data_IF_831989103177
#
_entry.id   IF_831989103177
#
_cell.length_a   1.000
_cell.length_b   1.000
_cell.length_c   1.000
_cell.angle_alpha   90.00
_cell.angle_beta   90.00
_cell.angle_gamma   90.00
#
_symmetry.space_group_name_H-M   'P 1'
#
loop_
_entity.id
_entity.type
_entity.pdbx_description
1 polymer ?
#
# COMPACT_ATOMS: atom_id res chain seq x y z
N UNK A 1 -6.26 17.31 -3.68
CA UNK A 1 -7.37 17.76 -2.65
C UNK A 1 -7.49 16.76 -2.11
N UNK A 2 -6.86 15.76 -0.98
CA UNK A 2 -6.82 16.21 0.52
C UNK A 2 -6.20 15.72 1.14
N UNK A 3 -4.92 17.00 1.72
CA UNK A 3 -4.86 16.34 3.20
C UNK A 3 -5.40 16.92 4.06
N UNK A 4 -6.32 15.39 4.69
CA UNK A 4 -7.44 15.78 5.98
C UNK A 4 -6.29 15.50 7.18
N UNK A 5 -6.76 16.47 7.63
CA UNK A 5 -5.78 17.41 8.88
C UNK A 5 -5.59 16.11 10.10
N UNK A 6 -5.03 16.05 10.83
CA UNK A 6 -4.99 15.12 11.88
C UNK A 6 -6.41 15.25 12.80
N UNK A 7 -6.61 16.76 12.65
CA UNK A 7 -7.84 17.21 13.57
C UNK A 7 -9.24 16.61 13.28
N UNK A 8 -9.12 16.68 11.61
CA UNK A 8 -10.51 16.34 11.14
C UNK A 8 -10.90 14.35 10.87
N UNK A 9 -8.91 13.85 11.31
CA UNK A 9 -9.31 12.05 11.39
C UNK A 9 -9.65 12.28 12.74
N UNK A 10 -9.59 12.73 13.93
CA UNK A 10 -9.85 12.09 15.50
C UNK A 10 -11.28 12.31 15.56
N UNK A 11 -11.91 13.28 14.51
CA UNK A 11 -13.32 13.59 14.83
C UNK A 11 -14.14 12.68 14.51
N UNK A 12 -13.62 12.47 13.26
CA UNK A 12 -14.42 11.18 12.46
C UNK A 12 -14.28 9.87 12.77
N UNK A 13 -13.01 9.37 13.92
CA UNK A 13 -12.87 8.54 14.38
C UNK A 13 -14.03 8.70 15.98
N UNK A 14 -13.83 9.63 16.33
CA UNK A 14 -15.03 9.75 17.30
C UNK A 14 -16.41 9.58 17.24
N UNK A 15 -16.58 10.23 16.18
CA UNK A 15 -18.06 10.14 15.43
C UNK A 15 -18.66 9.17 15.07
N UNK A 16 -17.75 7.97 14.44
CA UNK A 16 -17.69 6.71 14.14
C UNK A 16 -17.98 6.08 15.88
N UNK A 17 -17.04 5.81 16.69
CA UNK A 17 -17.45 5.24 17.96
C UNK A 17 -18.42 5.73 18.73
N UNK A 18 -19.17 6.87 18.57
CA UNK A 18 -20.44 7.90 19.27
C UNK A 18 -21.80 6.80 18.52
N UNK A 19 -21.56 5.97 17.37
CA UNK A 19 -22.37 5.23 16.33
C UNK A 19 -22.51 6.18 15.29
N UNK A 20 -21.74 6.86 14.81
CA UNK A 20 -22.20 7.67 13.43
C UNK A 20 -21.12 6.51 12.28
N UNK A 21 -21.71 5.34 11.65
CA UNK A 21 -21.23 4.79 10.57
C UNK A 21 -20.75 5.51 9.51
N UNK A 22 -21.42 6.72 8.95
CA UNK A 22 -20.93 7.49 8.17
C UNK A 22 -19.77 7.92 8.08
N UNK A 23 -19.11 8.66 9.53
CA UNK A 23 -17.79 8.57 9.62
C UNK A 23 -16.73 8.04 8.61
N UNK A 24 -17.03 6.68 9.32
CA UNK A 24 -16.12 5.59 8.51
C UNK A 24 -15.84 5.34 6.96
N UNK A 25 -16.86 6.08 5.96
CA UNK A 25 -17.05 6.40 4.97
C UNK A 25 -16.11 7.50 4.73
N UNK A 26 -16.62 8.53 4.88
CA UNK A 26 -15.01 9.85 4.68
C UNK A 26 -13.85 9.17 4.82
N UNK A 27 -13.08 8.96 6.51
CA UNK A 27 -12.12 7.50 6.38
C UNK A 27 -11.78 6.97 5.18
N UNK A 28 -12.51 6.53 4.49
CA UNK A 28 -12.32 5.21 3.47
C UNK A 28 -11.91 5.72 2.44
N UNK A 29 -12.67 6.77 1.62
CA UNK A 29 -12.83 7.69 0.83
C UNK A 29 -11.54 8.47 0.92
N UNK A 30 -11.16 9.22 2.13
CA UNK A 30 -9.60 9.91 2.23
C UNK A 30 -8.78 8.72 1.80
N UNK A 31 -8.63 7.44 2.16
CA UNK A 31 -7.67 6.69 2.35
C UNK A 31 -7.65 5.43 1.27
N UNK A 32 -8.47 4.80 0.71
CA UNK A 32 -8.33 4.24 -0.13
C UNK A 32 -7.64 4.11 -1.05
N UNK A 33 -7.58 5.72 -1.84
CA UNK A 33 -6.00 5.76 -2.88
C UNK A 33 -4.76 5.27 -2.42
N UNK A 34 -4.43 5.27 -0.94
CA UNK A 34 -3.12 5.19 -0.65
C UNK A 34 -3.24 3.70 -0.40
N UNK A 35 -4.01 3.29 0.45
CA UNK A 35 -4.08 2.03 0.35
C UNK A 35 -4.33 1.40 -0.35
N UNK A 36 -5.09 1.31 -1.47
CA UNK A 36 -4.94 0.53 -3.50
C UNK A 36 -3.52 0.71 -3.58
N UNK A 37 -3.04 1.61 -3.82
CA UNK A 37 -1.79 2.09 -4.51
C UNK A 37 -1.07 1.51 -3.39
N UNK A 38 -0.74 1.31 -1.80
CA UNK A 38 0.68 0.79 -1.52
C UNK A 38 0.16 -1.03 -1.77
N UNK A 39 -0.90 -1.20 -1.78
CA UNK A 39 -0.80 -2.83 -1.61
C UNK A 39 -0.93 -2.96 -3.64
N UNK A 40 -1.19 -2.81 -4.95
CA UNK A 40 -1.16 -1.94 -5.80
C UNK A 40 0.71 -2.48 -6.03
N UNK A 41 1.25 -2.19 -5.13
CA UNK A 41 2.85 -1.75 -5.72
C UNK A 41 3.53 -2.89 -5.24
N UNK A 42 2.97 -3.44 -4.12
CA UNK A 42 3.43 -4.92 -3.49
C UNK A 42 2.85 -6.25 -3.44
N UNK A 43 1.62 -6.18 -4.67
CA UNK A 43 1.01 -7.73 -5.23
C UNK A 43 0.81 -7.64 -6.35
N UNK A 44 0.60 -9.30 -6.51
CA UNK A 44 -0.28 -9.39 -8.16
C UNK A 44 -1.59 -8.47 -8.23
N UNK A 45 -1.50 -7.95 -9.41
CA UNK A 45 -2.63 -7.49 -9.84
C UNK A 45 -3.72 -7.75 -9.61
N UNK A 46 -4.21 -8.80 -9.96
CA UNK A 46 -5.54 -9.89 -9.28
C UNK A 46 -6.25 -9.60 -8.60
N UNK A 47 -5.27 -9.37 -7.29
CA UNK A 47 -5.21 -9.68 -5.96
C UNK A 47 -5.63 -8.31 -5.22
N UNK A 48 -5.30 -7.02 -5.63
CA UNK A 48 -5.05 -5.87 -4.88
C UNK A 48 -6.53 -5.53 -4.76
N UNK A 49 -7.93 -5.41 -5.44
CA UNK A 49 -9.25 -4.94 -5.33
C UNK A 49 -9.43 -5.93 -3.59
N UNK A 50 -9.26 -7.21 -4.06
CA UNK A 50 -9.19 -8.56 -2.84
C UNK A 50 -8.71 -7.67 -1.48
N UNK A 51 -7.31 -7.60 -1.65
CA UNK A 51 -6.76 -7.51 -0.14
C UNK A 51 -7.01 -5.89 0.26
N UNK A 52 -7.39 -4.99 -0.83
CA UNK A 52 -7.36 -4.03 -0.32
C UNK A 52 -9.06 -3.72 0.35
N UNK A 53 -10.13 -4.53 -0.02
CA UNK A 53 -11.23 -4.80 0.46
C UNK A 53 -10.97 -4.85 2.37
N UNK A 54 -10.39 -6.54 2.33
CA UNK A 54 -9.70 -6.80 3.30
C UNK A 54 -8.94 -6.08 4.56
N UNK A 55 -8.22 -5.05 3.87
CA UNK A 55 -7.61 -4.21 5.08
C UNK A 55 -9.20 -3.08 5.44
N UNK A 56 -9.79 -2.45 4.80
CA UNK A 56 -11.06 -1.78 4.98
C UNK A 56 -11.91 -1.88 6.03
N UNK A 57 -11.91 -3.74 5.64
CA UNK A 57 -12.91 -4.57 6.67
C UNK A 57 -12.32 -5.10 8.32
N UNK A 58 -11.20 -5.21 7.74
CA UNK A 58 -10.51 -5.25 8.85
C UNK A 58 -10.02 -3.67 10.11
N UNK A 59 -10.01 -2.69 9.18
CA UNK A 59 -10.51 -1.54 9.53
C UNK A 59 -11.25 -1.03 10.14
N UNK A 60 -12.52 -1.35 9.58
CA UNK A 60 -14.06 -0.91 10.30
C UNK A 60 -13.62 -1.78 11.72
N UNK A 61 -13.71 -3.29 11.77
CA UNK A 61 -13.78 -4.37 12.83
C UNK A 61 -12.99 -3.30 14.21
N UNK A 62 -12.01 -2.71 13.77
CA UNK A 62 -10.77 -2.51 14.87
C UNK A 62 -11.24 -1.20 15.32
N UNK A 63 -11.83 -0.36 14.57
CA UNK A 63 -11.29 1.18 14.70
C UNK A 63 -11.69 1.49 16.14
N UNK A 64 -13.31 0.63 16.48
CA UNK A 64 -13.63 1.02 17.85
C UNK A 64 -12.70 1.02 18.68
N UNK A 65 -12.04 -0.05 18.79
CA UNK A 65 -10.84 -0.85 19.48
C UNK A 65 -9.86 0.42 19.49
N UNK A 66 -9.90 1.21 18.74
CA UNK A 66 -8.53 2.21 18.14
C UNK A 66 -7.97 3.27 19.21
N UNK A 67 -6.74 2.84 20.15
CA UNK A 67 -6.75 4.27 21.52
C UNK A 67 -6.20 5.66 20.78
N UNK A 68 -5.47 5.66 19.79
CA UNK A 68 -5.07 6.86 19.15
C UNK A 68 -3.80 7.14 19.76
N UNK A 69 -2.70 6.28 19.98
CA UNK A 69 -1.81 6.16 20.53
C UNK A 69 -0.62 6.51 19.17
N UNK A 70 -1.31 6.46 17.96
CA UNK A 70 -0.53 6.57 17.40
C UNK A 70 -1.85 7.57 16.20
N UNK A 71 -0.91 8.29 15.28
CA UNK A 71 -2.07 8.58 13.85
C UNK A 71 -2.71 7.68 13.32
N UNK A 72 -4.18 8.28 12.62
CA UNK A 72 -4.67 7.13 11.94
C UNK A 72 -3.95 6.24 10.34
N UNK A 73 -3.47 7.01 9.52
CA UNK A 73 -2.59 7.11 8.68
C UNK A 73 -1.96 5.68 9.27
N UNK A 74 -0.59 6.32 10.25
CA UNK A 74 0.43 5.09 10.74
C UNK A 74 -0.45 4.05 11.27
N UNK A 75 -1.40 3.74 12.16
CA UNK A 75 -2.42 2.26 12.54
C UNK A 75 -2.51 2.05 11.04
N UNK A 76 -3.33 2.46 9.96
CA UNK A 76 -3.92 2.16 8.85
C UNK A 76 -2.64 1.08 8.08
N UNK A 77 -1.40 2.02 7.94
CA UNK A 77 -0.60 1.52 7.16
C UNK A 77 -0.40 0.17 7.76
N UNK A 78 -0.09 -0.14 9.04
CA UNK A 78 0.48 -0.98 10.06
C UNK A 78 -0.33 -2.06 9.35
N UNK A 79 -1.83 -1.89 9.35
CA UNK A 79 -2.65 -2.89 9.58
C UNK A 79 -2.95 -3.23 7.74
N UNK A 80 -2.51 -2.26 7.01
CA UNK A 80 -2.08 -2.56 5.43
C UNK A 80 -1.29 -3.79 5.17
N UNK A 81 -0.18 -3.74 5.93
CA UNK A 81 1.45 -4.30 6.05
C UNK A 81 1.15 -5.87 6.29
N UNK A 82 0.05 -5.44 7.79
CA UNK A 82 -0.12 -7.06 7.66
C UNK A 82 -0.89 -8.06 6.85
N UNK A 83 -1.71 -7.09 6.15
CA UNK A 83 -3.07 -7.90 5.48
C UNK A 83 -1.74 -8.20 4.18
N UNK A 84 -0.72 -7.22 3.72
CA UNK A 84 -0.15 -7.88 2.58
C UNK A 84 0.67 -9.18 3.25
N UNK A 85 1.26 -9.53 4.30
CA UNK A 85 1.69 -10.61 5.06
C UNK A 85 1.03 -11.85 4.93
N UNK A 86 -0.29 -11.72 5.46
CA UNK A 86 -1.35 -12.50 5.42
C UNK A 86 -1.71 -13.02 4.10
N UNK A 87 -1.77 -11.81 3.43
CA UNK A 87 -1.69 -12.71 1.50
C UNK A 87 -0.57 -13.38 1.01
N UNK A 88 0.56 -12.81 1.66
CA UNK A 88 1.74 -14.05 1.03
C UNK A 88 1.96 -15.40 1.87
N UNK A 89 1.72 -14.81 2.93
CA UNK A 89 1.73 -16.67 4.08
C UNK A 89 0.48 -17.07 3.76
N UNK A 90 -0.53 -16.86 3.05
CA UNK A 90 -1.78 -17.81 2.28
C UNK A 90 -1.59 -18.30 0.99
N UNK A 91 -1.10 -17.26 0.10
CA UNK A 91 -0.33 -17.75 -1.36
C UNK A 91 0.92 -18.86 -1.19
N UNK A 92 1.58 -18.79 -0.47
CA UNK A 92 2.91 -19.62 -0.21
C UNK A 92 2.32 -21.25 0.39
N UNK A 93 1.15 -21.11 1.13
CA UNK A 93 1.10 -21.96 2.25
C UNK A 93 -0.04 -22.72 0.87
N UNK A 94 -0.74 -22.14 -0.15
CA UNK A 94 -1.27 -22.72 -1.20
C UNK A 94 -0.95 -23.30 -2.23
N UNK A 95 0.62 -22.55 -2.97
CA UNK A 95 2.23 -23.41 -3.63
C UNK A 95 2.86 -24.23 -2.99
N UNK A 96 3.10 -24.78 -1.79
CA UNK A 96 3.37 -25.55 -0.67
C UNK A 96 2.51 -27.28 -1.03
N UNK A 97 1.09 -26.75 -1.23
CA UNK A 97 -0.36 -27.62 -1.11
C UNK A 97 -0.46 -28.44 -2.36
N UNK A 98 -0.25 -27.29 -3.54
CA UNK A 98 -0.68 -27.55 -4.90
C UNK A 98 0.87 -28.02 -5.42
N UNK A 99 2.14 -28.69 -5.14
CA UNK A 99 3.31 -29.34 -5.24
C UNK A 99 2.85 -30.52 -5.64
N UNK A 100 1.58 -31.14 -4.97
CA UNK A 100 0.86 -32.63 -5.37
C UNK A 100 0.60 -32.33 -7.13
N UNK A 101 1.04 -33.13 -8.13
CA UNK A 101 1.22 -32.60 -9.78
C UNK A 101 0.17 -32.63 -10.19
N UNK A 102 -0.56 -31.36 -10.90
CA UNK A 102 -1.83 -31.13 -11.30
C UNK A 102 -0.82 -29.84 -12.16
N UNK A 103 -0.65 -29.74 -13.78
CA UNK A 103 -0.62 -29.47 -14.99
C UNK A 103 -1.13 -27.55 -14.59
N UNK A 104 0.06 -27.08 -15.59
CA UNK A 104 0.05 -25.39 -16.22
C UNK A 104 -1.30 -24.96 -16.58
N UNK A 105 -1.63 -23.96 -15.95
CA UNK A 105 -2.60 -23.19 -16.62
C UNK A 105 -2.29 -21.39 -16.90
N UNK A 106 -1.05 -20.93 -17.71
CA UNK A 106 -0.70 -19.40 -17.60
C UNK A 106 -1.99 -19.01 -18.81
N UNK A 107 -2.66 -18.11 -18.23
CA UNK A 107 -3.84 -17.61 -18.68
C UNK A 107 -3.29 -16.43 -19.40
N UNK A 108 -2.84 -16.17 -20.55
CA UNK A 108 -2.57 -14.71 -21.61
C UNK A 108 -4.03 -14.55 -21.80
N UNK A 109 -4.20 -13.47 -20.77
CA UNK A 109 -5.42 -11.91 -20.97
C UNK A 109 -4.82 -11.03 -21.90
N UNK A 110 -5.44 -11.22 -23.36
CA UNK A 110 -5.26 -10.40 -24.11
C UNK A 110 -6.27 -9.19 -23.91
N UNK A 111 -6.36 -8.58 -23.93
CA UNK A 111 -7.08 -7.66 -24.17
C UNK A 111 -6.76 -6.02 -24.09
N UNK A 112 -7.10 -5.28 -24.99
CA UNK A 112 -6.67 -4.17 -25.62
C UNK A 112 -6.09 -3.10 -24.05
N UNK A 113 -4.62 -3.03 -24.07
CA UNK A 113 -3.89 -2.40 -23.10
C UNK A 113 -4.08 -1.08 -23.34
N UNK A 114 -5.33 -0.21 -22.66
CA UNK A 114 -4.93 1.33 -22.44
C UNK A 114 -3.34 1.67 -22.75
N UNK A 115 -2.58 2.68 -22.98
CA UNK A 115 -1.50 3.26 -22.49
C UNK A 115 -1.38 3.43 -21.25
N UNK A 116 -2.05 3.79 -20.33
CA UNK A 116 -2.38 3.97 -19.05
C UNK A 116 -2.02 2.66 -18.18
N UNK A 117 -2.64 1.37 -18.84
CA UNK A 117 -2.23 0.63 -17.92
C UNK A 117 -0.79 -0.20 -18.31
N UNK A 118 -0.07 0.01 -19.76
CA UNK A 118 0.97 -0.48 -19.82
C UNK A 118 1.88 0.42 -19.29
N UNK A 119 2.07 1.80 -19.21
CA UNK A 119 2.69 1.94 -18.67
C UNK A 119 2.70 1.83 -16.66
N UNK A 120 1.32 1.97 -16.57
CA UNK A 120 1.41 0.79 -15.00
C UNK A 120 2.10 -0.31 -14.88
N UNK A 121 1.87 -1.45 -15.95
CA UNK A 121 3.16 -2.49 -15.71
C UNK A 121 4.39 -2.48 -15.79
N UNK A 122 4.91 -1.95 -16.88
CA UNK A 122 6.36 -0.89 -16.94
C UNK A 122 6.55 -0.22 -15.89
N UNK A 123 6.09 0.16 -15.24
CA UNK A 123 6.52 0.82 -13.72
C UNK A 123 6.78 0.12 -12.72
N UNK A 124 5.47 -0.42 -12.67
CA UNK A 124 5.49 -2.25 -11.31
C UNK A 124 6.93 -2.71 -11.99
N UNK A 125 6.72 -3.35 -12.75
CA UNK A 125 7.82 -4.29 -13.86
C UNK A 125 9.20 -3.47 -13.04
N UNK A 126 9.39 -2.42 -13.34
CA UNK A 126 11.04 -1.53 -13.50
C UNK A 126 10.97 -1.21 -11.74
N UNK A 127 10.20 -1.15 -10.49
CA UNK A 127 10.30 -1.00 -9.46
C UNK A 127 10.71 -2.51 -9.07
N UNK A 128 9.98 -3.21 -9.13
CA UNK A 128 10.19 -5.13 -8.71
C UNK A 128 11.96 -4.90 -8.97
N UNK A 129 12.46 -4.73 -10.11
CA UNK A 129 14.29 -4.58 -10.21
C UNK A 129 14.94 -4.06 -9.27
N UNK A 130 14.08 -2.77 -8.53
CA UNK A 130 15.33 -2.34 -7.61
C UNK A 130 15.37 -3.32 -6.12
N UNK A 131 16.04 -2.91 -5.25
CA UNK A 131 16.27 -2.84 -3.39
C UNK A 131 15.51 -2.59 -2.79
N UNK A 132 15.11 -3.58 -2.44
CA UNK A 132 14.01 -3.12 -1.61
C UNK A 132 13.81 -1.77 -0.37
N UNK A 133 14.40 -1.54 -0.04
CA UNK A 133 14.59 0.20 0.38
C UNK A 133 14.32 0.93 -0.79
N UNK A 134 15.15 1.00 -1.45
CA UNK A 134 14.33 1.67 -2.80
C UNK A 134 13.35 1.94 -3.26
N UNK A 135 12.62 0.37 -3.71
CA UNK A 135 11.20 0.47 -3.90
C UNK A 135 10.12 1.08 -2.65
N UNK A 136 10.95 0.47 -1.19
CA UNK A 136 9.93 1.15 0.06
C UNK A 136 10.03 2.56 -0.17
N UNK A 137 11.22 3.38 -0.40
CA UNK A 137 11.43 4.61 -0.50
C UNK A 137 9.97 5.52 -1.37
N UNK A 138 10.06 4.90 -2.22
CA UNK A 138 9.79 5.47 -3.60
C UNK A 138 8.34 5.05 -3.71
N UNK A 139 7.71 4.18 -2.86
CA UNK A 139 5.76 3.95 -2.71
C UNK A 139 5.53 4.76 -1.17
N UNK A 140 6.66 5.09 0.01
CA UNK A 140 5.84 5.53 1.05
C UNK A 140 5.83 7.42 0.14
N UNK A 141 7.00 7.44 -0.50
CA UNK A 141 6.71 9.21 -1.18
C UNK A 141 6.21 9.15 -2.56
N UNK A 142 5.88 8.50 -3.09
CA UNK A 142 4.57 8.78 -4.46
C UNK A 142 3.09 8.02 -4.41
N UNK A 143 3.33 6.65 -3.65
CA UNK A 143 1.94 6.39 -3.19
C UNK A 143 1.10 6.55 -2.10
N UNK A 144 1.66 7.21 -1.15
CA UNK A 144 1.46 7.02 0.35
C UNK A 144 1.50 8.62 0.87
N UNK A 145 1.66 9.62 -0.42
CA UNK A 145 2.50 10.47 -0.14
C UNK A 145 2.61 11.11 1.53
N UNK A 146 3.83 10.36 2.09
CA UNK A 146 4.38 10.59 2.75
C UNK A 146 5.70 11.83 2.72
N UNK A 147 5.54 13.08 3.07
CA UNK A 147 7.02 13.98 3.66
C UNK A 147 8.31 13.04 4.27
N UNK A 148 9.26 13.09 3.85
CA UNK A 148 10.63 13.46 4.21
C UNK A 148 11.13 12.81 5.56
N UNK A 149 10.34 14.03 6.74
CA UNK A 149 9.88 13.46 8.22
C UNK A 149 9.29 12.31 8.13
N UNK A 150 8.44 12.29 7.87
CA UNK A 150 7.51 11.11 8.13
C UNK A 150 8.18 9.27 7.56
N UNK A 151 8.53 9.91 6.57
CA UNK A 151 9.25 8.69 5.66
C UNK A 151 10.59 8.54 6.62
N UNK A 152 10.98 9.12 7.23
CA UNK A 152 12.32 8.86 8.29
C UNK A 152 11.77 8.38 9.91
N UNK A 153 11.04 8.53 10.26
CA UNK A 153 10.19 8.17 11.75
C UNK A 153 9.66 6.87 10.91
N UNK A 154 9.01 6.65 10.07
CA UNK A 154 8.28 4.94 9.75
C UNK A 154 9.40 3.72 9.15
N UNK A 155 10.84 4.24 8.78
CA UNK A 155 11.69 3.61 8.53
C UNK A 155 12.83 3.74 9.69
N UNK A 156 13.12 4.13 10.79
CA UNK A 156 13.48 4.52 11.86
C UNK A 156 15.26 4.77 11.17
N UNK A 157 15.17 5.68 10.21
CA UNK A 157 16.32 6.82 9.87
C UNK A 157 16.66 7.56 9.53
N UNK A 158 17.50 8.39 9.60
CA UNK A 158 18.10 10.26 9.92
C UNK A 158 17.05 11.08 8.76
N UNK A 159 16.49 12.11 8.67
CA UNK A 159 15.74 12.84 7.57
C UNK A 159 16.80 12.85 6.39
N UNK A 160 18.16 12.94 6.57
CA UNK A 160 19.11 13.31 5.78
C UNK A 160 19.57 11.97 4.85
N UNK A 161 19.26 10.50 5.86
CA UNK A 161 19.39 8.99 4.73
C UNK A 161 18.02 8.92 4.16
N UNK A 162 17.12 9.68 4.63
CA UNK A 162 15.60 8.90 3.46
C UNK A 162 15.83 10.08 2.47
N UNK A 163 16.39 11.01 2.40
CA UNK A 163 16.43 12.21 1.50
C UNK A 163 17.19 10.91 0.42
N UNK A 164 18.47 10.93 0.79
CA UNK A 164 19.47 9.79 -0.17
C UNK A 164 19.52 8.84 -0.32
N UNK A 165 18.86 8.31 0.29
CA UNK A 165 18.40 6.90 -0.37
C UNK A 165 17.30 7.26 -1.01
N UNK A 166 16.65 8.46 -1.12
CA UNK A 166 15.09 9.11 -2.24
C UNK A 166 15.92 9.07 -3.36
N UNK A 167 17.12 9.49 -3.35
CA UNK A 167 17.76 10.32 -4.78
C UNK A 167 17.89 9.12 -5.68
N UNK A 168 18.94 8.10 -4.61
CA UNK A 168 19.43 7.16 -4.92
C UNK A 168 18.43 5.93 -5.73
N UNK A 169 17.61 6.08 -5.15
CA UNK A 169 16.21 5.14 -5.35
C UNK A 169 15.57 6.10 -6.92
N UNK A 170 15.63 6.91 -7.47
CA UNK A 170 15.04 8.07 -8.18
C UNK A 170 15.55 7.59 -9.34
N UNK A 171 17.02 7.97 -9.38
CA UNK A 171 18.29 7.33 -10.35
C UNK A 171 18.37 5.93 -10.73
N UNK A 172 17.90 4.81 -9.80
CA UNK A 172 17.52 3.32 -10.45
C UNK A 172 16.65 3.36 -10.99
N UNK A 173 15.39 3.99 -10.66
CA UNK A 173 14.31 3.51 -11.38
C UNK A 173 14.34 4.32 -12.58
N UNK A 174 15.12 5.68 -12.85
CA UNK A 174 15.37 6.45 -13.96
C UNK A 174 16.06 5.25 -15.22
N UNK A 175 17.67 4.62 -14.54
CA UNK A 175 17.90 3.50 -15.23
C UNK A 175 17.15 2.29 -15.69
N UNK A 176 16.19 1.96 -15.13
CA UNK A 176 15.31 0.79 -15.09
C UNK A 176 14.13 1.28 -15.90
N UNK A 177 14.44 1.80 -16.29
CA UNK A 177 12.43 2.37 -17.33
C UNK A 177 13.63 3.03 -18.50
N UNK A 178 14.95 2.83 -18.51
CA UNK A 178 15.38 3.21 -19.87
C UNK A 178 15.49 4.93 -19.89
N UNK A 179 15.61 5.37 -18.86
CA UNK A 179 15.40 7.14 -18.95
C UNK A 179 15.97 7.42 -18.41
#
# INVERSE_FOLDING_TARGET
MTNTSFANEEVLIQQFKEGNSDAFDVLYRCYLPKVYNRVRYVIPAEDVEDVTQEVFLAALKALPAFRGEAQFSTWLRTLTNHKVAEFYRKRNRKQEVQQAPLSEAAGRMEGHTSEALEERIVMRCALQQLPASYQEVLILRFAEDLQFNQIAEVTGQSLEAAKSLFRRAVVALKNQLGK
#
